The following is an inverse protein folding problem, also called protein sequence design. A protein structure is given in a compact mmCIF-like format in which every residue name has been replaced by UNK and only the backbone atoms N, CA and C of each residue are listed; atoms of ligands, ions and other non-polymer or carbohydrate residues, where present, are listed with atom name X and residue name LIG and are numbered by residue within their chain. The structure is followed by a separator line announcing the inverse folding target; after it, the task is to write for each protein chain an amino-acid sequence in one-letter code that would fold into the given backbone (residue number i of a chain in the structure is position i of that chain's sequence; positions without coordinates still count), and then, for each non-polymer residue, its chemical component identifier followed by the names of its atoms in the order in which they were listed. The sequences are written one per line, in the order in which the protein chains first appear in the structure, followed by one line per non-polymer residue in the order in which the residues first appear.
data_IF_788216673546
#
_entry.id   IF_788216673546
#
_cell.length_a   1.000
_cell.length_b   1.000
_cell.length_c   1.000
_cell.angle_alpha   90.00
_cell.angle_beta   90.00
_cell.angle_gamma   90.00
#
_symmetry.space_group_name_H-M   'P 1'
#
loop_
_entity.id
_entity.type
_entity.pdbx_description
1 polymer ?
#
# COMPACT_ATOMS: atom_id res chain seq x y z
N UNK A 1 -1.93 -24.52 -2.09
CA UNK A 1 0.00 -25.43 -2.34
C UNK A 1 -0.38 -25.67 -3.77
N UNK A 2 -1.29 -26.30 -4.47
CA UNK A 2 -0.85 -26.82 -5.80
C UNK A 2 -0.54 -25.70 -6.91
N UNK A 3 -1.55 -24.69 -6.48
CA UNK A 3 -2.15 -23.14 -7.70
C UNK A 3 -0.31 -22.51 -7.53
N UNK A 4 0.39 -22.50 -6.29
CA UNK A 4 1.25 -21.57 -5.85
C UNK A 4 2.79 -22.08 -6.72
N UNK A 5 2.25 -23.36 -6.75
CA UNK A 5 3.58 -23.92 -7.49
C UNK A 5 3.41 -24.04 -9.35
N UNK A 6 1.99 -24.21 -9.37
CA UNK A 6 1.82 -24.14 -10.77
C UNK A 6 2.07 -22.48 -11.15
N UNK A 7 1.58 -21.50 -10.65
CA UNK A 7 2.52 -20.06 -10.88
C UNK A 7 3.46 -19.59 -10.90
N UNK A 8 4.33 -20.06 -9.98
CA UNK A 8 5.87 -20.44 -9.61
C UNK A 8 6.55 -20.50 -10.96
N UNK A 9 6.27 -22.00 -11.74
CA UNK A 9 6.56 -22.53 -12.95
C UNK A 9 6.40 -22.09 -14.24
N UNK A 10 5.14 -20.88 -13.78
CA UNK A 10 4.51 -20.18 -15.69
C UNK A 10 5.03 -19.03 -15.56
N UNK A 11 4.22 -18.12 -14.40
CA UNK A 11 4.80 -16.74 -14.53
C UNK A 11 5.58 -15.76 -13.60
N UNK A 12 6.58 -17.10 -12.84
CA UNK A 12 7.73 -15.95 -12.58
C UNK A 12 9.12 -16.02 -13.17
N UNK A 13 9.69 -14.91 -12.92
CA UNK A 13 11.05 -15.36 -14.07
C UNK A 13 11.95 -16.15 -13.90
N UNK A 14 12.14 -15.84 -12.10
CA UNK A 14 13.38 -17.26 -11.16
C UNK A 14 12.59 -17.63 -10.14
N UNK A 15 11.85 -18.89 -10.39
CA UNK A 15 11.62 -19.70 -9.63
C UNK A 15 11.77 -20.24 -8.69
N UNK A 16 13.34 -20.96 -9.06
CA UNK A 16 14.60 -21.16 -8.29
C UNK A 16 14.72 -20.34 -7.03
N UNK A 17 15.50 -18.87 -7.51
CA UNK A 17 15.24 -18.19 -6.48
C UNK A 17 13.92 -17.77 -5.28
N UNK A 18 12.71 -18.05 -5.45
CA UNK A 18 11.56 -18.08 -5.08
C UNK A 18 11.51 -19.44 -4.11
N UNK A 19 11.82 -20.42 -4.55
CA UNK A 19 11.61 -21.45 -4.08
C UNK A 19 12.72 -21.98 -2.65
N UNK A 20 13.98 -21.44 -3.16
CA UNK A 20 15.29 -21.37 -2.21
C UNK A 20 14.77 -20.82 -1.24
N UNK A 21 14.28 -19.38 -1.13
CA UNK A 21 13.72 -18.52 -0.45
C UNK A 21 12.43 -19.11 0.79
N UNK A 22 11.86 -20.36 0.23
CA UNK A 22 10.63 -20.78 0.88
C UNK A 22 10.97 -21.92 1.67
N UNK A 23 12.41 -22.95 1.08
CA UNK A 23 12.81 -23.88 1.95
C UNK A 23 14.22 -23.40 2.97
N UNK A 24 14.34 -22.08 2.90
CA UNK A 24 15.20 -21.66 3.79
C UNK A 24 14.96 -21.59 5.00
N UNK A 25 13.64 -21.14 5.11
CA UNK A 25 12.79 -21.02 6.51
C UNK A 25 12.07 -22.45 7.03
N UNK A 26 12.42 -23.47 6.39
CA UNK A 26 12.58 -24.76 7.10
C UNK A 26 13.34 -25.15 7.74
N UNK A 27 13.25 -26.26 8.94
CA UNK A 27 14.63 -26.74 9.56
C UNK A 27 14.83 -27.69 8.67
N UNK A 28 16.20 -27.74 8.69
CA UNK A 28 17.14 -28.94 7.93
C UNK A 28 16.39 -30.35 8.31
N UNK A 29 15.97 -30.74 9.60
CA UNK A 29 15.69 -31.87 9.37
C UNK A 29 14.16 -32.35 8.76
N UNK A 30 13.69 -31.53 8.58
CA UNK A 30 12.19 -31.58 7.78
C UNK A 30 12.26 -31.61 6.06
N UNK A 31 13.51 -31.29 5.49
CA UNK A 31 13.96 -31.04 4.10
C UNK A 31 14.19 -32.28 3.75
N UNK A 32 13.36 -33.23 3.09
CA UNK A 32 13.99 -34.31 2.37
C UNK A 32 14.57 -33.73 1.10
N UNK A 33 16.02 -34.51 0.73
CA UNK A 33 16.73 -34.33 -0.26
C UNK A 33 16.30 -34.52 -1.70
N UNK A 34 14.92 -34.45 -1.86
CA UNK A 34 13.76 -34.86 -2.89
C UNK A 34 13.38 -33.15 -3.47
N UNK A 35 12.97 -32.54 -1.76
CA UNK A 35 12.38 -31.91 -2.17
C UNK A 35 13.49 -29.98 -1.83
N UNK A 36 14.84 -30.33 -1.88
CA UNK A 36 15.63 -29.48 -0.89
C UNK A 36 15.60 -28.39 -2.17
N UNK A 37 15.58 -28.63 -3.86
CA UNK A 37 16.03 -27.83 -4.69
C UNK A 37 14.86 -27.62 -5.99
N UNK A 38 14.08 -26.59 -6.19
CA UNK A 38 13.47 -26.43 -7.33
C UNK A 38 13.14 -27.78 -8.20
N UNK A 39 14.55 -28.02 -8.87
CA UNK A 39 14.50 -28.66 -10.20
C UNK A 39 14.38 -30.25 -9.77
N UNK A 40 14.76 -30.44 -8.52
CA UNK A 40 13.54 -32.07 -7.64
C UNK A 40 12.58 -32.29 -7.80
N UNK A 41 11.62 -31.04 -7.22
CA UNK A 41 10.55 -31.14 -7.49
C UNK A 41 10.19 -31.53 -8.72
N UNK A 42 8.85 -32.97 -8.59
CA UNK A 42 8.07 -33.23 -9.49
C UNK A 42 6.36 -32.91 -9.27
N UNK A 43 6.03 -32.28 -9.89
CA UNK A 43 4.13 -31.78 -8.89
C UNK A 43 3.73 -33.08 -9.80
N UNK A 44 4.26 -33.81 -10.47
CA UNK A 44 3.12 -34.81 -11.28
C UNK A 44 3.42 -36.12 -10.10
N UNK A 45 4.53 -36.07 -9.41
CA UNK A 45 4.35 -37.38 -8.56
C UNK A 45 3.62 -36.98 -7.18
N UNK A 46 2.61 -37.87 -7.35
CA UNK A 46 1.32 -37.37 -6.65
C UNK A 46 2.37 -37.75 -4.99
N UNK A 47 3.10 -38.90 -4.64
CA UNK A 47 3.48 -39.32 -3.68
C UNK A 47 3.91 -38.41 -3.25
N UNK A 48 5.39 -37.64 -3.46
CA UNK A 48 6.10 -36.75 -3.31
C UNK A 48 5.87 -35.57 -3.19
N UNK A 49 4.31 -34.91 -3.86
CA UNK A 49 3.78 -33.73 -3.39
C UNK A 49 3.17 -33.73 -2.17
N UNK A 50 2.06 -35.11 -1.98
CA UNK A 50 1.14 -34.94 -0.78
C UNK A 50 1.70 -35.43 0.51
N UNK A 51 2.82 -36.34 0.05
CA UNK A 51 3.11 -36.91 1.18
C UNK A 51 4.51 -35.90 2.12
N UNK A 52 5.28 -35.31 0.96
CA UNK A 52 6.69 -34.77 1.72
C UNK A 52 6.35 -33.25 1.36
N UNK A 53 6.18 -32.81 0.09
CA UNK A 53 6.01 -31.56 -0.23
C UNK A 53 4.97 -30.85 0.12
N UNK A 54 4.05 -30.83 0.21
CA UNK A 54 3.02 -30.44 0.65
C UNK A 54 3.09 -29.98 2.47
N UNK A 55 3.17 -31.29 3.14
CA UNK A 55 3.44 -31.39 4.24
C UNK A 55 4.47 -30.89 4.89
N UNK A 56 5.82 -30.01 4.01
CA UNK A 56 6.99 -29.50 4.90
C UNK A 56 6.39 -28.20 4.97
N UNK A 57 5.57 -27.35 3.34
CA UNK A 57 5.34 -26.14 3.13
C UNK A 57 4.34 -25.75 3.67
N UNK A 58 3.18 -26.52 4.11
CA UNK A 58 1.95 -26.36 5.04
C UNK A 58 1.81 -25.11 5.68
N UNK A 59 2.87 -24.94 6.51
CA UNK A 59 2.68 -23.63 7.67
C UNK A 59 3.79 -22.46 7.21
N UNK A 60 4.16 -22.72 5.62
CA UNK A 60 5.66 -21.55 5.59
C UNK A 60 4.85 -20.44 5.18
N UNK A 61 5.12 -19.45 5.91
CA UNK A 61 4.67 -18.16 6.14
C UNK A 61 5.29 -17.32 4.42
N UNK A 62 6.35 -17.91 4.06
CA UNK A 62 6.50 -17.47 2.58
C UNK A 62 5.66 -17.21 1.46
N UNK A 63 5.48 -19.25 1.41
CA UNK A 63 4.10 -20.08 0.74
C UNK A 63 2.93 -19.34 1.20
N UNK A 64 2.55 -19.28 2.59
CA UNK A 64 1.39 -18.83 2.30
C UNK A 64 1.24 -17.47 2.15
N UNK A 65 2.11 -16.53 2.10
CA UNK A 65 1.93 -15.01 1.71
C UNK A 65 2.20 -14.71 0.17
N UNK A 66 2.77 -15.29 -0.50
CA UNK A 66 2.68 -15.61 -1.73
C UNK A 66 1.51 -15.98 -2.79
N UNK A 67 0.41 -17.11 -1.58
CA UNK A 67 -0.95 -17.02 -2.36
C UNK A 67 -1.44 -16.00 -1.61
N UNK A 68 -1.65 -15.68 -0.65
CA UNK A 68 -2.65 -14.23 -0.24
C UNK A 68 -2.27 -13.27 -1.37
N UNK A 69 -1.26 -12.57 -1.84
CA UNK A 69 -0.40 -11.64 -2.70
C UNK A 69 -0.88 -11.74 -4.41
N UNK A 70 -0.84 -12.99 -4.47
CA UNK A 70 -1.10 -13.30 -5.89
C UNK A 70 -2.10 -13.86 -6.39
N UNK A 71 -2.98 -14.45 -5.43
CA UNK A 71 -4.48 -15.03 -5.72
C UNK A 71 -5.48 -13.98 -4.92
N UNK A 72 -5.85 -14.14 -3.47
CA UNK A 72 -6.82 -13.57 -2.61
C UNK A 72 -6.80 -12.01 -2.70
N UNK A 73 -5.34 -11.36 -2.36
CA UNK A 73 -5.08 -9.52 -1.93
C UNK A 73 -5.73 -9.14 -3.62
N UNK A 74 -4.93 -9.53 -4.75
CA UNK A 74 -5.90 -8.92 -5.86
C UNK A 74 -7.05 -8.77 -6.42
N UNK A 75 -7.99 -9.71 -6.00
CA UNK A 75 -9.88 -9.90 -5.66
C UNK A 75 -10.31 -8.70 -4.67
N UNK A 76 -9.73 -9.33 -2.95
CA UNK A 76 -10.45 -8.92 -2.15
C UNK A 76 -9.67 -7.74 -1.74
N UNK A 77 -8.50 -7.45 -1.97
CA UNK A 77 -7.97 -5.89 -1.58
C UNK A 77 -8.31 -5.03 -2.23
N UNK A 78 -8.90 -4.78 -3.53
CA UNK A 78 -9.45 -3.95 -4.27
C UNK A 78 -10.98 -3.57 -3.79
N UNK A 79 -10.76 -2.87 -2.43
CA UNK A 79 -11.79 -2.46 -2.06
C UNK A 79 -12.63 -1.21 -2.64
N UNK A 80 -12.09 -1.03 -3.64
CA UNK A 80 -13.14 -0.02 -4.37
C UNK A 80 -12.66 -0.35 -5.80
N UNK A 81 -13.85 -1.59 -6.24
CA UNK A 81 -13.31 -1.22 -8.09
C UNK A 81 -13.73 0.09 -8.87
N UNK A 82 -14.40 0.97 -8.35
CA UNK A 82 -14.29 2.31 -8.67
C UNK A 82 -13.72 3.43 -7.23
N UNK A 83 -12.78 4.06 -7.36
CA UNK A 83 -12.14 4.97 -6.39
C UNK A 83 -12.80 6.25 -6.89
N UNK A 84 -13.80 6.07 -6.02
CA UNK A 84 -14.79 7.61 -5.91
C UNK A 84 -14.17 8.52 -4.96
N UNK A 85 -12.92 8.82 -6.33
CA UNK A 85 -12.04 10.35 -5.79
C UNK A 85 -13.32 11.41 -5.73
N UNK A 86 -13.58 12.13 -4.71
CA UNK A 86 -13.91 13.48 -4.43
C UNK A 86 -12.66 14.27 -3.76
N UNK A 87 -12.34 15.37 -4.88
CA UNK A 87 -11.55 16.24 -4.50
C UNK A 87 -12.34 17.30 -4.11
N UNK A 88 -12.13 18.32 -2.59
CA UNK A 88 -12.78 19.70 -2.92
C UNK A 88 -13.07 20.59 -3.64
N UNK A 89 -12.58 20.33 -4.89
CA UNK A 89 -13.11 20.88 -5.96
C UNK A 89 -13.95 20.38 -6.86
N UNK A 90 -14.58 19.56 -6.31
CA UNK A 90 -15.60 18.82 -6.98
C UNK A 90 -16.57 19.27 -6.04
N UNK A 91 -16.44 19.51 -5.02
CA UNK A 91 -17.30 20.63 -4.44
C UNK A 91 -17.54 21.82 -5.34
N UNK A 92 -16.93 22.32 -5.79
CA UNK A 92 -16.81 23.55 -6.38
C UNK A 92 -17.31 23.53 -7.87
N UNK A 93 -18.07 22.58 -7.91
CA UNK A 93 -18.66 22.09 -9.45
C UNK A 93 -19.84 23.05 -9.63
N UNK A 94 -19.88 23.83 -10.93
CA UNK A 94 -21.45 24.34 -11.11
C UNK A 94 -22.49 24.09 -11.44
N UNK A 95 -22.46 22.66 -11.11
CA UNK A 95 -23.86 21.96 -11.46
C UNK A 95 -24.45 21.73 -9.62
N UNK A 96 -23.53 22.10 -9.09
CA UNK A 96 -24.31 21.63 -7.85
C UNK A 96 -24.93 23.64 -7.50
N UNK A 97 -26.33 23.53 -7.17
CA UNK A 97 -27.03 24.89 -6.73
C UNK A 97 -26.80 25.42 -5.43
N UNK A 98 -25.94 24.95 -4.56
CA UNK A 98 -25.62 25.18 -3.25
C UNK A 98 -24.18 26.21 -3.10
N UNK A 99 -24.40 27.34 -2.63
CA UNK A 99 -23.30 28.16 -2.17
C UNK A 99 -22.17 27.76 -1.55
N UNK A 100 -21.12 27.54 -2.13
CA UNK A 100 -19.68 27.13 -1.50
C UNK A 100 -19.23 28.33 -0.83
N UNK A 101 -18.75 28.09 0.46
CA UNK A 101 -17.91 29.17 1.04
C UNK A 101 -16.88 28.93 1.64
N UNK A 102 -15.63 29.64 1.15
CA UNK A 102 -14.37 29.43 1.89
C UNK A 102 -14.00 29.85 3.17
N UNK A 103 -13.34 29.35 3.77
CA UNK A 103 -13.07 29.90 5.28
C UNK A 103 -11.38 29.97 5.15
N UNK A 104 -11.02 30.60 6.21
CA UNK A 104 -9.09 30.49 6.52
C UNK A 104 -8.37 29.58 6.07
N UNK A 105 -8.35 28.27 5.96
CA UNK A 105 -7.67 27.52 5.35
C UNK A 105 -7.50 28.11 3.76
N UNK A 106 -8.42 28.73 3.56
CA UNK A 106 -8.69 29.16 1.76
C UNK A 106 -8.34 30.32 1.30
N UNK A 107 -7.64 31.04 2.45
CA UNK A 107 -7.16 32.40 2.01
C UNK A 107 -5.88 32.65 1.15
N UNK A 108 -5.01 31.85 1.01
CA UNK A 108 -3.42 31.67 0.68
C UNK A 108 -4.28 31.35 -0.75
N UNK A 109 -5.14 30.62 -1.18
CA UNK A 109 -5.37 30.20 -2.39
C UNK A 109 -6.57 31.01 -2.81
N UNK A 110 -7.36 31.62 -2.40
CA UNK A 110 -8.16 32.45 -2.94
C UNK A 110 -8.86 32.76 -4.29
N UNK A 111 -7.25 33.41 -4.83
CA UNK A 111 -7.42 33.52 -5.99
C UNK A 111 -7.07 32.63 -7.06
N UNK A 112 -7.49 31.44 -6.50
CA UNK A 112 -7.41 30.15 -7.75
C UNK A 112 -8.72 29.62 -7.52
N UNK A 113 -9.17 29.97 -6.46
CA UNK A 113 -10.99 29.17 -6.29
C UNK A 113 -11.76 29.80 -7.61
N UNK A 114 -13.04 28.90 -8.11
CA UNK A 114 -13.86 29.20 -8.99
C UNK A 114 -14.66 30.46 -8.41
N UNK A 115 -15.30 31.19 -9.21
CA UNK A 115 -16.17 32.87 -9.11
C UNK A 115 -17.32 33.11 -8.18
N UNK A 116 -17.48 31.49 -8.39
CA UNK A 116 -18.92 31.38 -7.41
C UNK A 116 -18.10 30.88 -6.32
N UNK A 117 -17.09 31.02 -5.51
CA UNK A 117 -17.11 30.37 -4.13
C UNK A 117 -16.81 32.14 -3.70
N UNK A 118 -17.18 32.02 -2.47
CA UNK A 118 -17.26 33.28 -1.98
C UNK A 118 -16.65 33.15 -0.49
N UNK A 119 -15.11 33.62 0.11
CA UNK A 119 -14.82 33.94 0.86
C UNK A 119 -15.60 34.70 1.92
N UNK A 120 -15.71 33.79 2.69
CA UNK A 120 -16.06 34.36 4.87
C UNK A 120 -14.95 34.57 5.74
N UNK A 121 -14.57 35.91 5.38
CA UNK A 121 -13.86 36.20 6.90
C UNK A 121 -14.00 36.47 7.27
N UNK A 122 -13.89 35.64 8.95
CA UNK A 122 -14.62 35.68 10.20
C UNK A 122 -13.49 37.22 10.96
N UNK A 123 -14.13 38.36 11.39
CA UNK A 123 -13.52 39.25 12.16
C UNK A 123 -12.42 39.03 13.00
N UNK A 124 -13.11 38.12 14.40
CA UNK A 124 -12.49 37.09 14.97
C UNK A 124 -11.01 36.62 14.86
N UNK A 125 -11.29 35.93 13.49
CA UNK A 125 -9.95 34.83 13.09
C UNK A 125 -9.14 35.89 11.66
N UNK A 126 -9.35 36.65 11.72
CA UNK A 126 -8.54 37.67 11.22
C UNK A 126 -7.06 38.11 11.50
N UNK A 127 -7.54 37.87 13.36
CA UNK A 127 -5.61 37.33 14.16
C UNK A 127 -4.73 36.37 13.52
N UNK A 128 -5.39 35.26 13.08
CA UNK A 128 -4.88 33.92 13.22
C UNK A 128 -3.75 34.36 12.46
N UNK A 129 -4.12 35.18 11.14
CA UNK A 129 -3.11 35.41 10.04
C UNK A 129 -1.83 35.72 10.58
N UNK A 130 -2.09 37.12 11.03
CA UNK A 130 -0.52 37.77 11.92
C UNK A 130 -0.10 36.60 13.12
N UNK A 131 -0.87 36.17 13.71
CA UNK A 131 -0.27 34.57 14.89
C UNK A 131 0.83 33.44 14.09
N UNK A 132 0.38 33.46 13.03
CA UNK A 132 1.03 32.70 12.07
C UNK A 132 2.45 33.17 11.15
N UNK A 133 2.70 34.65 11.53
CA UNK A 133 3.43 35.10 11.00
C UNK A 133 4.53 35.24 12.01
N UNK A 134 3.98 35.72 13.56
CA UNK A 134 4.54 35.74 14.59
C UNK A 134 4.95 34.48 14.87
N UNK A 135 4.76 33.43 14.77
CA UNK A 135 5.07 32.11 15.66
C UNK A 135 6.33 31.53 14.37
N UNK A 136 6.19 31.77 12.64
CA UNK A 136 7.55 31.50 12.01
C UNK A 136 8.18 32.51 12.32
N UNK A 137 8.27 33.95 12.49
CA UNK A 137 9.35 34.47 13.48
C UNK A 137 9.86 34.14 14.65
N UNK A 138 9.68 33.37 15.50
CA UNK A 138 9.73 32.96 16.53
C UNK A 138 10.97 32.30 16.10
N UNK A 139 12.41 32.82 17.11
CA UNK A 139 14.04 32.29 17.38
C UNK A 139 14.36 31.11 17.26
N UNK A 140 13.65 30.26 17.47
CA UNK A 140 13.44 28.42 17.47
C UNK A 140 13.28 28.47 16.07
N UNK A 141 13.20 28.79 15.13
CA UNK A 141 12.50 28.97 13.83
C UNK A 141 13.76 29.22 12.81
N UNK A 142 14.82 29.76 13.59
CA UNK A 142 16.02 30.36 12.77
C UNK A 142 17.30 29.29 12.77
N UNK A 143 16.76 28.27 12.94
CA UNK A 143 17.66 26.77 12.74
C UNK A 143 17.45 26.07 12.18
N UNK A 144 17.25 24.81 11.73
CA UNK A 144 17.36 24.08 10.61
C UNK A 144 18.05 22.87 11.67
N UNK A 145 17.47 21.78 12.11
CA UNK A 145 17.93 20.63 12.71
C UNK A 145 17.93 19.36 11.93
N UNK A 146 18.44 18.64 11.70
CA UNK A 146 18.37 17.18 10.76
C UNK A 146 18.90 16.62 11.64
N UNK A 147 18.00 15.36 11.47
CA UNK A 147 18.32 13.78 12.03
C UNK A 147 19.73 13.21 10.93
N UNK A 148 21.02 13.48 11.76
CA UNK A 148 21.51 12.37 11.21
C UNK A 148 21.64 10.98 11.62
N UNK A 149 21.61 10.54 10.13
CA UNK A 149 21.36 8.96 9.84
C UNK A 149 22.58 8.38 10.05
#
# INVERSE_FOLDING_TARGET
MLQCFNRLSQDESDPEMIYEQWISLEEENDIIASIKQWKRVNLKDYQQRTQLLFPTLRYNMLVINYFLNHFVFPQEAKQFPHKLVASAWDLSSSLREKIITGFSGTNDTQLLLPVHIRQCDLPELQKTDAIVLSNLLQSENDRYQYLSI
#
